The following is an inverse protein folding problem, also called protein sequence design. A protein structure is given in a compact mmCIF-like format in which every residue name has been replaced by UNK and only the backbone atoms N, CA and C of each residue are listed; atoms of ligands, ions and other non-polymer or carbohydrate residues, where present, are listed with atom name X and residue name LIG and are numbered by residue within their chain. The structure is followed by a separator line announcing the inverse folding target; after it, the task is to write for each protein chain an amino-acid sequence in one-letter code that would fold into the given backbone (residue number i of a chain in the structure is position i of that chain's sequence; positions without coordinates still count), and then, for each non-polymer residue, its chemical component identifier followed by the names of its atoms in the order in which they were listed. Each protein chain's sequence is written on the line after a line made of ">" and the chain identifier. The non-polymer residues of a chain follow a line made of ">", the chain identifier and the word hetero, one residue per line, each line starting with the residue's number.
data_IF_903880722407
#
_entry.id   IF_903880722407
#
_cell.length_a   1.000
_cell.length_b   1.000
_cell.length_c   1.000
_cell.angle_alpha   90.00
_cell.angle_beta   90.00
_cell.angle_gamma   90.00
#
_symmetry.space_group_name_H-M   'P 1'
#
loop_
_entity.id
_entity.type
_entity.pdbx_description
1 polymer ?
#
# COMPACT_ATOMS: atom_id res chain seq x y z
N UNK A 1 -4.04 11.15 6.71
CA UNK A 1 -2.95 10.47 6.17
C UNK A 1 -2.56 8.94 6.36
N UNK A 2 -2.32 8.83 7.45
CA UNK A 2 -1.89 7.37 8.15
C UNK A 2 -2.47 6.07 7.19
N UNK A 3 -4.06 5.93 7.61
CA UNK A 3 -4.89 5.42 7.02
C UNK A 3 -4.56 5.39 5.23
N UNK A 4 -4.11 6.00 4.91
CA UNK A 4 -3.73 6.06 3.62
C UNK A 4 -2.83 5.44 3.08
N UNK A 5 -1.81 5.91 3.88
CA UNK A 5 -0.21 5.07 3.86
C UNK A 5 -0.57 3.74 4.52
N UNK A 6 -1.35 2.94 5.36
CA UNK A 6 -1.37 1.96 5.46
C UNK A 6 -2.51 0.86 4.17
N UNK A 7 -3.25 1.57 3.67
CA UNK A 7 -3.77 1.29 2.67
C UNK A 7 -2.73 1.27 1.57
N UNK A 8 -2.20 1.82 0.77
CA UNK A 8 -1.19 1.42 -0.09
C UNK A 8 -0.04 0.82 0.53
N UNK A 9 0.72 0.93 1.70
CA UNK A 9 1.53 -0.18 1.73
C UNK A 9 1.10 -1.84 2.26
N UNK A 10 -0.48 -1.75 2.25
CA UNK A 10 -1.11 -2.92 2.18
C UNK A 10 -1.27 -3.79 0.98
N UNK A 11 -1.60 -2.88 -0.22
CA UNK A 11 -1.60 -2.91 -1.86
C UNK A 11 -0.33 -3.56 -2.51
N UNK A 12 0.56 -2.90 -1.72
CA UNK A 12 1.68 -3.13 -2.09
C UNK A 12 2.41 -4.31 -1.52
N UNK A 13 2.09 -4.72 -0.59
CA UNK A 13 2.19 -6.12 0.04
C UNK A 13 2.03 -7.28 -0.67
N UNK A 14 0.38 -6.99 -0.84
CA UNK A 14 0.05 -8.11 -1.80
C UNK A 14 0.35 -7.91 -3.41
N UNK A 15 1.34 -7.23 -3.51
CA UNK A 15 1.04 -7.12 -4.98
C UNK A 15 2.70 -7.98 -4.77
N UNK A 16 3.78 -7.56 -4.12
CA UNK A 16 4.73 -8.21 -3.48
C UNK A 16 4.79 -9.88 -3.41
N UNK A 17 3.52 -10.21 -2.56
CA UNK A 17 3.24 -11.61 -2.50
C UNK A 17 2.69 -12.26 -3.54
N UNK A 18 1.93 -11.84 -4.69
CA UNK A 18 1.51 -12.16 -5.98
C UNK A 18 2.26 -12.18 -6.82
N UNK A 19 3.78 -11.95 -6.74
CA UNK A 19 4.71 -11.75 -7.89
C UNK A 19 5.78 -12.80 -7.15
N UNK A 20 5.49 -13.46 -5.66
CA UNK A 20 6.38 -14.42 -5.05
C UNK A 20 7.83 -13.02 -4.93
N UNK A 21 7.60 -12.23 -4.59
CA UNK A 21 8.87 -10.94 -4.26
C UNK A 21 9.03 -10.62 -3.12
N UNK A 22 9.85 -10.16 -2.29
CA UNK A 22 10.32 -9.17 -1.25
C UNK A 22 11.04 -7.96 -1.20
N UNK A 23 10.74 -7.58 -0.44
CA UNK A 23 11.76 -5.50 -0.22
C UNK A 23 12.94 -6.09 0.48
N UNK A 24 13.60 -5.02 1.12
CA UNK A 24 14.69 -4.96 1.50
C UNK A 24 14.50 -3.42 2.31
N UNK A 25 13.79 -3.07 1.25
CA UNK A 25 13.45 -1.26 1.37
C UNK A 25 12.39 -0.82 0.80
N UNK A 26 11.80 0.13 1.84
CA UNK A 26 10.17 1.11 1.17
C UNK A 26 10.80 2.73 1.45
N UNK A 27 10.19 3.51 0.40
CA UNK A 27 10.29 4.80 0.35
C UNK A 27 8.67 5.22 0.94
N UNK A 28 8.42 5.96 2.01
CA UNK A 28 7.33 6.49 2.05
C UNK A 28 7.29 7.99 1.92
N UNK A 29 6.30 8.76 1.33
CA UNK A 29 6.38 9.95 0.46
C UNK A 29 5.11 10.47 0.79
N UNK A 30 4.81 11.43 1.25
CA UNK A 30 4.02 12.43 1.22
C UNK A 30 3.94 13.86 0.58
N UNK A 31 3.03 14.62 -0.18
CA UNK A 31 3.48 15.91 -0.80
C UNK A 31 2.28 17.05 -0.92
N UNK A 32 2.74 18.35 -0.79
CA UNK A 32 1.18 19.33 -1.26
C UNK A 32 1.23 19.62 -2.75
N UNK A 33 0.21 20.27 -3.00
CA UNK A 33 0.10 20.64 -3.91
C UNK A 33 0.78 21.81 -4.60
N UNK A 34 1.48 21.40 -5.70
CA UNK A 34 2.42 22.34 -5.96
C UNK A 34 2.05 23.40 -7.18
N UNK A 35 0.50 23.29 -7.13
CA UNK A 35 0.31 24.42 -7.96
C UNK A 35 -0.82 25.26 -7.51
N UNK A 36 -0.32 25.00 -6.11
CA UNK A 36 -1.15 25.91 -5.52
C UNK A 36 -0.06 26.90 -4.87
N UNK A 37 0.13 27.94 -5.32
CA UNK A 37 1.15 29.09 -5.16
C UNK A 37 0.68 29.79 -3.57
N UNK A 38 -0.10 30.10 -3.48
CA UNK A 38 -0.90 30.06 -2.13
C UNK A 38 -0.73 29.71 -1.02
N UNK A 39 -0.46 28.35 -1.04
CA UNK A 39 -0.45 27.57 0.46
C UNK A 39 0.88 26.94 0.43
N UNK A 40 1.38 27.39 1.71
CA UNK A 40 2.72 26.53 2.06
C UNK A 40 3.10 25.24 1.71
N UNK A 41 4.32 24.80 1.18
CA UNK A 41 4.76 23.29 0.50
C UNK A 41 5.55 23.38 1.51
N UNK A 42 5.39 21.61 1.30
CA UNK A 42 6.19 20.84 2.14
C UNK A 42 6.17 19.13 1.49
N UNK A 43 6.99 18.79 1.65
CA UNK A 43 7.39 17.47 1.19
C UNK A 43 7.88 16.77 2.36
N UNK A 44 7.73 15.31 2.57
CA UNK A 44 7.64 14.27 3.49
C UNK A 44 8.29 13.53 3.05
N UNK A 45 9.31 12.75 3.29
CA UNK A 45 9.64 11.31 2.97
C UNK A 45 10.74 10.82 3.91
N UNK A 46 11.01 9.02 4.21
CA UNK A 46 11.42 8.06 4.73
C UNK A 46 11.33 7.12 3.80
N UNK A 47 13.11 7.16 4.15
CA UNK A 47 13.26 5.58 3.76
C UNK A 47 13.57 4.41 5.12
N UNK A 48 12.59 3.54 4.76
CA UNK A 48 12.99 2.55 5.47
C UNK A 48 13.55 1.14 5.03
N UNK A 49 14.90 0.79 6.01
CA UNK A 49 15.12 -0.55 5.40
C UNK A 49 14.70 -1.59 6.25
N UNK A 50 14.80 -3.08 6.03
CA UNK A 50 14.50 -4.11 6.73
C UNK A 50 15.46 -4.81 6.72
N UNK A 51 15.88 -5.88 7.99
CA UNK A 51 17.24 -6.44 8.23
C UNK A 51 17.01 -7.84 7.64
N UNK A 52 15.57 -8.21 7.32
CA UNK A 52 15.44 -9.01 6.15
C UNK A 52 14.07 -9.02 5.52
N UNK A 53 14.82 -9.23 4.16
CA UNK A 53 13.51 -9.22 2.66
C UNK A 53 12.49 -9.05 3.14
N UNK A 54 11.11 -8.95 3.65
CA UNK A 54 9.71 -9.09 3.59
C UNK A 54 8.46 -8.56 2.80
N UNK A 55 7.82 -9.80 2.76
CA UNK A 55 6.02 -9.03 1.27
C UNK A 55 5.14 -9.26 3.22
N UNK A 56 5.70 -9.17 4.00
CA UNK A 56 4.27 -9.27 5.42
C UNK A 56 4.16 -7.94 5.40
N UNK A 57 2.35 -8.50 5.38
CA UNK A 57 1.86 -6.91 5.37
C UNK A 57 1.50 -6.24 6.63
N UNK A 58 1.73 -6.86 8.11
CA UNK A 58 1.97 -6.06 9.19
C UNK A 58 2.99 -5.10 9.88
N UNK A 59 4.24 -6.11 9.06
CA UNK A 59 5.60 -5.32 9.20
C UNK A 59 5.71 -4.11 8.13
N UNK A 60 5.11 -4.31 7.10
CA UNK A 60 5.38 -3.38 6.18
C UNK A 60 4.53 -2.31 6.77
N UNK A 61 3.34 -2.50 6.78
CA UNK A 61 2.24 -1.27 7.26
C UNK A 61 2.91 -0.34 8.34
N UNK A 62 3.14 -1.04 9.53
CA UNK A 62 3.57 -0.43 10.87
C UNK A 62 4.47 0.29 10.75
N UNK A 63 5.75 -0.26 9.46
CA UNK A 63 6.98 0.68 9.29
C UNK A 63 6.71 1.70 8.80
N UNK A 64 6.05 1.41 7.67
CA UNK A 64 5.07 2.55 6.43
C UNK A 64 5.30 3.77 7.52
N UNK A 65 4.02 3.39 8.09
CA UNK A 65 3.18 4.23 9.20
C UNK A 65 3.96 5.12 10.20
N UNK A 66 5.03 4.37 10.83
CA UNK A 66 5.93 4.84 11.56
C UNK A 66 6.78 5.47 11.03
N UNK A 67 7.25 5.42 9.88
CA UNK A 67 8.14 6.76 8.99
C UNK A 67 7.67 7.73 8.29
N UNK A 68 6.26 7.97 8.22
CA UNK A 68 5.34 9.00 7.98
C UNK A 68 5.18 9.65 9.26
N UNK A 69 4.76 9.35 10.39
CA UNK A 69 4.64 9.79 11.78
C UNK A 69 5.79 10.27 11.80
N UNK A 70 7.33 10.36 11.94
CA UNK A 70 8.45 10.98 12.14
C UNK A 70 8.66 12.06 11.07
N UNK A 71 8.04 11.98 9.91
CA UNK A 71 8.68 12.75 8.49
C UNK A 71 6.97 13.41 8.43
N UNK A 72 5.81 13.73 9.29
CA UNK A 72 4.92 14.35 8.91
C UNK A 72 5.01 15.50 9.67
N UNK A 73 4.23 16.51 8.89
CA UNK A 73 4.44 18.26 9.41
C UNK A 73 3.15 18.65 9.64
N UNK A 74 2.79 19.20 10.79
CA UNK A 74 1.03 19.33 11.09
C UNK A 74 1.08 21.00 10.07
N UNK A 75 -0.43 21.31 9.67
CA UNK A 75 -0.62 22.67 9.12
C UNK A 75 -0.48 22.44 7.75
N UNK A 76 0.03 21.58 7.00
CA UNK A 76 0.04 21.39 5.85
C UNK A 76 -1.02 20.48 5.13
N UNK A 77 -1.21 21.16 4.14
CA UNK A 77 -2.48 20.18 3.04
C UNK A 77 -1.71 19.21 2.00
N UNK A 78 -1.68 17.74 2.84
CA UNK A 78 -0.99 17.04 1.80
C UNK A 78 -1.97 16.40 0.54
N UNK A 79 -1.55 16.34 -0.79
CA UNK A 79 -2.25 16.34 -2.08
C UNK A 79 -1.90 14.81 -2.38
N UNK A 80 -1.01 14.47 -2.42
CA UNK A 80 -0.41 13.13 -2.84
C UNK A 80 0.67 11.95 -1.77
N UNK A 81 0.20 10.82 -1.54
CA UNK A 81 0.73 10.22 -0.49
C UNK A 81 1.51 8.78 -1.06
N UNK A 82 1.95 8.25 -0.71
CA UNK A 82 2.99 6.41 -1.45
C UNK A 82 3.59 5.99 -0.77
N UNK A 83 3.70 4.55 -1.02
CA UNK A 83 4.49 3.67 -0.75
C UNK A 83 5.31 3.21 -1.62
N UNK A 84 6.49 3.16 -1.97
CA UNK A 84 7.31 2.42 -2.64
C UNK A 84 8.19 1.36 -2.28
N UNK A 85 8.19 0.35 -2.79
CA UNK A 85 9.38 -0.94 -2.38
C UNK A 85 10.22 -0.84 -3.25
N UNK A 86 11.25 -0.87 -2.82
CA UNK A 86 12.74 -0.90 -3.26
C UNK A 86 13.50 -1.91 -3.83
N UNK A 87 14.65 -2.34 -4.00
CA UNK A 87 15.07 -4.15 -3.59
C UNK A 87 14.39 -4.92 -3.67
N UNK A 88 14.03 -5.02 -4.93
CA UNK A 88 13.24 -6.01 -4.52
C UNK A 88 13.84 -7.38 -5.32
N UNK A 89 13.43 -8.33 -4.50
CA UNK A 89 14.06 -9.65 -4.71
C UNK A 89 13.47 -11.04 -4.89
N UNK A 90 13.17 -11.93 -5.47
CA UNK A 90 12.73 -13.19 -5.39
C UNK A 90 12.82 -13.58 -4.17
N UNK A 91 10.95 -14.12 -3.51
CA UNK A 91 11.31 -14.62 -2.38
C UNK A 91 12.33 -16.24 -2.29
N UNK A 92 12.69 -16.70 -3.17
CA UNK A 92 13.86 -17.64 -3.24
C UNK A 92 14.44 -17.80 -2.20
N UNK A 93 15.01 -16.65 -2.88
CA UNK A 93 16.57 -15.71 -2.70
C UNK A 93 16.79 -14.53 -1.47
N UNK A 94 15.49 -15.06 -0.70
CA UNK A 94 15.79 -14.45 0.96
C UNK A 94 17.08 -15.62 1.50
N UNK A 95 18.00 -14.73 2.63
CA UNK A 95 19.30 -15.53 3.12
C UNK A 95 18.49 -15.30 4.60
N UNK A 96 17.84 -16.10 4.94
CA UNK A 96 17.48 -16.12 6.75
C UNK A 96 18.73 -16.20 7.35
N UNK A 97 18.69 -14.98 8.64
CA UNK A 97 19.74 -15.06 10.03
C UNK A 97 19.72 -16.35 10.44
N UNK A 98 20.51 -16.83 11.00
CA UNK A 98 20.44 -17.75 11.68
C UNK A 98 20.16 -17.33 13.22
N UNK A 99 19.63 -16.38 13.49
CA UNK A 99 19.19 -15.72 14.59
C UNK A 99 17.58 -15.65 14.74
N UNK A 100 17.05 -15.30 13.44
CA UNK A 100 15.64 -15.42 13.24
C UNK A 100 14.69 -16.73 14.09
N UNK A 101 13.70 -16.20 14.50
CA UNK A 101 12.70 -16.93 14.88
C UNK A 101 11.95 -17.64 13.49
N UNK A 102 12.65 -18.64 13.17
CA UNK A 102 11.34 -19.62 12.49
C UNK A 102 10.39 -19.95 12.35
N UNK A 103 10.05 -20.07 14.15
CA UNK A 103 8.23 -20.37 13.65
C UNK A 103 7.72 -19.13 14.11
N UNK A 104 8.18 -18.05 14.51
CA UNK A 104 7.52 -17.14 14.09
C UNK A 104 7.04 -16.52 12.69
N UNK A 105 8.60 -16.82 11.78
CA UNK A 105 8.03 -16.17 10.23
C UNK A 105 6.79 -17.18 9.64
N UNK A 106 6.97 -18.70 10.05
CA UNK A 106 6.21 -19.29 9.51
C UNK A 106 4.60 -18.94 9.85
N UNK A 107 4.38 -18.99 11.29
CA UNK A 107 3.13 -18.33 11.94
C UNK A 107 2.69 -17.18 11.17
N UNK A 108 3.62 -16.07 11.16
CA UNK A 108 3.21 -14.66 10.44
C UNK A 108 2.74 -15.22 8.53
N UNK A 109 3.42 -15.50 8.23
CA UNK A 109 3.18 -16.23 6.59
C UNK A 109 1.68 -17.25 6.57
N UNK A 110 1.61 -18.15 7.76
CA UNK A 110 0.53 -18.75 7.67
C UNK A 110 -1.27 -17.87 7.82
N UNK A 111 -1.09 -16.96 8.65
CA UNK A 111 -1.58 -15.54 8.82
C UNK A 111 -1.90 -14.77 8.21
N UNK A 112 -0.56 -14.34 7.23
CA UNK A 112 -0.80 -13.54 5.68
C UNK A 112 -1.26 -14.58 4.40
N UNK A 113 -1.42 -15.63 4.25
CA UNK A 113 -1.89 -16.80 3.57
C UNK A 113 -3.21 -16.80 3.64
N UNK A 114 -4.04 -16.68 5.12
CA UNK A 114 -5.46 -16.68 5.20
C UNK A 114 -5.82 -15.55 5.06
N UNK A 115 -5.55 -14.60 5.19
CA UNK A 115 -5.88 -13.07 5.12
C UNK A 115 -6.05 -12.78 3.30
N UNK A 116 -5.26 -13.09 2.67
CA UNK A 116 -4.70 -12.90 1.29
C UNK A 116 -6.00 -13.88 0.88
N UNK A 117 -6.20 -15.21 1.03
CA UNK A 117 -7.37 -15.76 0.91
C UNK A 117 -9.02 -15.45 0.83
N UNK A 118 -9.14 -15.33 2.09
CA UNK A 118 -10.12 -14.79 2.29
C UNK A 118 -10.74 -13.47 1.58
N UNK A 119 -9.20 -12.65 1.37
CA UNK A 119 -9.50 -11.40 0.77
C UNK A 119 -10.30 -11.45 -1.12
N UNK A 120 -9.48 -13.02 -1.66
CA UNK A 120 -9.16 -13.20 -2.76
C UNK A 120 -10.98 -13.51 -2.86
N UNK A 121 -11.26 -14.75 -1.96
CA UNK A 121 -12.53 -15.17 -2.11
C UNK A 121 -14.16 -14.39 -1.92
N UNK A 122 -13.46 -13.31 -0.73
CA UNK A 122 -14.94 -12.56 -0.44
C UNK A 122 -14.70 -11.05 -1.00
N UNK A 123 -13.74 -10.59 -1.52
CA UNK A 123 -13.34 -9.24 -1.92
C UNK A 123 -12.67 -8.74 -1.05
N UNK A 124 -11.81 -7.81 -2.20
CA UNK A 124 -10.64 -6.95 -1.56
C UNK A 124 -11.41 -5.82 -0.19
N UNK A 125 -10.44 -6.12 0.74
CA UNK A 125 -10.52 -5.49 2.12
C UNK A 125 -11.76 -5.92 3.04
N UNK A 126 -12.09 -7.36 3.00
CA UNK A 126 -12.83 -8.09 3.57
C UNK A 126 -12.39 -7.70 5.30
N UNK A 127 -11.26 -8.56 5.42
CA UNK A 127 -10.40 -8.49 6.44
C UNK A 127 -9.05 -7.47 6.12
N UNK A 128 -9.17 -6.35 7.30
CA UNK A 128 -8.16 -5.39 7.17
C UNK A 128 -7.64 -5.37 8.49
N UNK A 129 -6.24 -4.72 8.57
CA UNK A 129 -5.64 -4.09 9.62
C UNK A 129 -6.37 -2.80 10.45
N UNK A 130 -6.97 -2.76 11.49
CA UNK A 130 -7.28 -1.44 12.25
C UNK A 130 -6.70 -0.31 11.71
N UNK A 131 -4.97 -0.13 11.87
CA UNK A 131 -4.90 1.06 11.01
C UNK A 131 -5.07 1.52 9.22
N UNK A 132 -5.84 0.43 8.78
CA UNK A 132 -6.46 0.57 7.50
C UNK A 132 -7.40 1.23 7.01
N UNK A 133 -8.59 1.59 8.86
CA UNK A 133 -9.42 2.40 9.12
C UNK A 133 -10.74 1.74 8.06
N UNK A 134 -11.93 2.60 8.17
CA UNK A 134 -13.30 1.83 7.87
C UNK A 134 -13.42 2.61 6.63
N UNK A 135 -12.65 2.89 5.71
CA UNK A 135 -12.43 2.97 4.14
C UNK A 135 -13.41 4.05 4.06
N UNK A 136 -13.63 5.42 4.52
CA UNK A 136 -14.54 6.48 5.08
C UNK A 136 -13.88 7.31 4.06
N UNK A 137 -12.43 7.47 3.73
CA UNK A 137 -11.36 8.46 2.76
C UNK A 137 -11.40 7.60 1.78
N UNK A 138 -12.54 8.19 0.77
CA UNK A 138 -12.30 8.11 -0.69
C UNK A 138 -11.62 9.02 -1.66
N UNK A 139 -10.93 8.22 -2.60
CA UNK A 139 -10.34 8.78 -3.44
C UNK A 139 -10.60 10.15 -4.28
N UNK A 140 -10.80 11.10 -4.75
CA UNK A 140 -11.68 11.76 -5.46
C UNK A 140 -11.65 11.60 -6.68
N UNK A 141 -11.98 10.49 -7.78
CA UNK A 141 -12.55 9.92 -8.53
C UNK A 141 -13.69 10.32 -9.71
N UNK A 142 -14.20 11.60 -9.15
CA UNK A 142 -15.74 12.14 -10.06
C UNK A 142 -15.64 12.68 -11.02
N UNK A 143 -14.24 12.28 -11.96
CA UNK A 143 -13.87 12.52 -13.09
C UNK A 143 -13.25 11.85 -13.77
N UNK A 144 -14.02 10.75 -13.86
CA UNK A 144 -13.64 9.25 -14.68
C UNK A 144 -13.91 9.15 -16.15
N UNK A 145 -13.28 8.51 -17.15
CA UNK A 145 -13.73 8.78 -18.08
C UNK A 145 -14.91 6.98 -17.95
N UNK A 146 -15.82 6.67 -18.80
CA UNK A 146 -16.44 5.82 -19.22
C UNK A 146 -15.61 4.40 -19.39
N UNK A 147 -15.92 3.08 -18.89
CA UNK A 147 -15.43 1.92 -19.00
C UNK A 147 -15.61 1.32 -20.47
N UNK A 148 -15.02 1.98 -21.31
CA UNK A 148 -15.95 1.05 -22.64
C UNK A 148 -15.44 -0.08 -23.35
N UNK A 149 -14.15 -0.33 -22.62
CA UNK A 149 -13.40 -1.47 -22.84
C UNK A 149 -13.45 -2.51 -21.70
N UNK A 150 -14.31 -2.21 -20.41
CA UNK A 150 -13.80 -3.15 -19.33
C UNK A 150 -15.35 -3.26 -18.70
N UNK A 151 -16.30 -2.23 -19.61
CA UNK A 151 -17.85 -2.38 -18.41
C UNK A 151 -18.94 -2.54 -19.81
N UNK A 152 -19.59 -3.48 -19.68
CA UNK A 152 -20.77 -3.71 -20.74
C UNK A 152 -21.77 -2.59 -21.28
N UNK A 153 -22.22 -2.15 -19.59
CA UNK A 153 -22.77 -0.99 -19.22
C UNK A 153 -22.78 0.45 -19.93
N UNK A 154 -21.64 0.46 -19.60
CA UNK A 154 -20.93 1.92 -20.54
C UNK A 154 -20.83 2.15 -22.00
N UNK A 155 -21.16 1.14 -22.51
CA UNK A 155 -20.76 0.98 -23.89
C UNK A 155 -22.35 1.66 -24.36
N UNK A 156 -21.90 2.98 -25.31
CA UNK A 156 -22.97 3.84 -25.95
C UNK A 156 -23.90 3.49 -27.13
N UNK A 157 -24.98 3.03 -26.25
CA UNK A 157 -26.70 2.44 -27.55
C UNK A 157 -26.27 3.55 -28.28
N UNK A 158 -26.02 3.40 -29.70
CA UNK A 158 -26.14 4.05 -30.95
C UNK A 158 -27.67 3.57 -31.40
N UNK A 159 -28.89 4.13 -31.65
CA UNK A 159 -30.12 4.23 -32.30
C UNK A 159 -29.74 4.41 -33.63
N UNK A 160 -30.01 3.37 -34.55
CA UNK A 160 -29.86 3.80 -36.14
C UNK A 160 -31.53 4.28 -36.30
N UNK A 161 -31.48 5.72 -36.66
CA UNK A 161 -32.71 5.80 -37.61
C UNK A 161 -33.18 5.94 -38.70
#
# INVERSE_FOLDING_TARGET
>A
LQEQIANFASTMAEKLRKQHSVTSEIVVFAYTNRFKDDAPQTYANALVSFVTPTADQRTIITEAVHAMQKSFKSGYGYKKAGVIATKIIDEKNVMHSLFEDTEAIEREHKITSALDAINSTFGKGTIKLAVQGSGKIKTSSESQSPHYTTLWSDIPNVTVK
#
